data_IF_992935027638
#
_entry.id   IF_992935027638
#
_cell.length_a   1.000
_cell.length_b   1.000
_cell.length_c   1.000
_cell.angle_alpha   90.00
_cell.angle_beta   90.00
_cell.angle_gamma   90.00
#
_symmetry.space_group_name_H-M   'P 1'
#
loop_
_entity.id
_entity.type
_entity.pdbx_description
1 polymer ?
#
# COMPACT_ATOMS: atom_id res chain seq x y z
N UNK A 1 -25.54 -7.29 5.41
CA UNK A 1 -26.25 -8.35 4.58
C UNK A 1 -25.73 -7.95 3.44
N UNK A 2 -25.49 -8.92 2.16
CA UNK A 2 -25.20 -8.10 0.93
C UNK A 2 -26.76 -8.18 -0.17
N UNK A 3 -26.96 -7.51 -0.42
CA UNK A 3 -27.79 -7.14 -1.67
C UNK A 3 -26.98 -7.85 -3.55
N UNK A 4 -27.82 -8.45 -3.87
CA UNK A 4 -27.32 -8.62 -5.08
C UNK A 4 -28.34 -8.18 -6.25
N UNK A 5 -28.14 -7.73 -7.51
CA UNK A 5 -28.95 -7.00 -8.72
C UNK A 5 -28.48 -7.98 -9.47
N UNK A 6 -29.43 -8.77 -10.43
CA UNK A 6 -29.38 -9.52 -11.01
C UNK A 6 -30.05 -8.87 -12.52
N UNK A 7 -29.53 -8.39 -13.39
CA UNK A 7 -30.28 -7.41 -14.72
C UNK A 7 -30.86 -8.82 -15.69
N UNK A 8 -32.13 -8.83 -16.01
CA UNK A 8 -32.46 -9.78 -17.16
C UNK A 8 -32.00 -8.75 -18.69
N UNK A 9 -31.59 -7.41 -18.51
CA UNK A 9 -30.93 -7.17 -20.03
C UNK A 9 -29.80 -7.39 -19.97
N UNK A 10 -29.11 -8.22 -19.09
CA UNK A 10 -27.83 -8.76 -19.25
C UNK A 10 -27.69 -10.13 -19.49
N UNK A 11 -26.91 -10.91 -20.45
CA UNK A 11 -27.02 -11.94 -20.42
C UNK A 11 -25.53 -12.65 -19.93
N UNK A 12 -24.85 -11.89 -19.20
CA UNK A 12 -23.32 -12.47 -18.13
C UNK A 12 -24.41 -12.45 -16.87
N UNK A 13 -25.14 -11.10 -16.41
CA UNK A 13 -25.83 -11.42 -15.46
C UNK A 13 -26.52 -12.44 -14.90
N UNK A 14 -27.84 -12.76 -15.83
CA UNK A 14 -28.18 -14.28 -16.01
C UNK A 14 -27.38 -15.14 -15.72
N UNK A 15 -26.38 -15.55 -16.47
CA UNK A 15 -25.42 -16.48 -16.28
C UNK A 15 -24.40 -16.47 -14.95
N UNK A 16 -23.70 -15.54 -14.39
CA UNK A 16 -23.48 -15.52 -13.20
C UNK A 16 -24.14 -15.60 -12.02
N UNK A 17 -25.57 -15.46 -11.92
CA UNK A 17 -26.49 -15.68 -10.88
C UNK A 17 -27.06 -16.94 -10.95
N UNK A 18 -27.32 -17.55 -12.20
CA UNK A 18 -27.37 -18.98 -12.38
C UNK A 18 -26.17 -19.47 -11.55
N UNK A 19 -25.17 -19.07 -11.73
CA UNK A 19 -23.94 -19.91 -11.19
C UNK A 19 -23.72 -19.59 -9.35
N UNK A 20 -24.45 -18.62 -9.26
CA UNK A 20 -24.57 -18.35 -7.68
C UNK A 20 -25.61 -19.31 -6.97
N UNK A 21 -26.82 -19.53 -8.14
CA UNK A 21 -27.80 -20.15 -7.24
C UNK A 21 -27.47 -21.75 -7.33
N UNK A 22 -26.82 -22.15 -8.08
CA UNK A 22 -26.19 -23.53 -8.09
C UNK A 22 -25.09 -24.15 -7.14
N UNK A 23 -24.02 -22.87 -6.79
CA UNK A 23 -23.04 -22.70 -5.65
C UNK A 23 -23.90 -23.54 -3.83
N UNK A 24 -24.90 -22.75 -3.84
CA UNK A 24 -25.40 -22.50 -2.10
C UNK A 24 -27.20 -22.83 -2.47
N UNK A 25 -27.39 -23.33 -1.35
CA UNK A 25 -28.87 -23.65 -1.06
C UNK A 25 -29.71 -22.41 -0.57
N UNK A 26 -30.20 -21.63 -1.72
CA UNK A 26 -30.84 -20.38 -1.72
C UNK A 26 -32.78 -20.77 -1.38
N UNK A 27 -32.98 -19.95 -0.88
CA UNK A 27 -34.40 -19.86 -0.32
C UNK A 27 -34.98 -19.15 -1.02
N UNK A 28 -36.24 -19.82 -1.99
CA UNK A 28 -36.83 -18.66 -2.78
C UNK A 28 -37.94 -18.52 -1.77
N UNK A 29 -38.93 -16.90 -2.04
CA UNK A 29 -39.48 -15.76 -1.43
C UNK A 29 -40.38 -15.56 -2.78
N UNK A 30 -41.75 -14.90 -2.24
CA UNK A 30 -42.59 -14.20 -3.21
C UNK A 30 -42.78 -12.89 -2.40
N UNK A 31 -42.16 -12.03 -3.41
CA UNK A 31 -42.37 -10.39 -3.09
C UNK A 31 -43.73 -10.25 -4.19
N UNK A 32 -44.92 -9.56 -3.48
CA UNK A 32 -46.00 -8.60 -4.44
C UNK A 32 -45.99 -7.30 -3.74
N UNK A 33 -45.13 -6.59 -3.01
CA UNK A 33 -44.84 -5.14 -2.55
C UNK A 33 -44.79 -4.57 -4.08
N UNK A 34 -43.96 -5.22 -4.97
CA UNK A 34 -43.42 -4.07 -6.16
C UNK A 34 -43.46 -5.21 -7.55
N UNK A 35 -43.57 -4.77 -8.33
CA UNK A 35 -43.62 -5.00 -9.84
C UNK A 35 -42.37 -6.22 -9.77
N UNK A 36 -42.53 -7.39 -10.54
CA UNK A 36 -41.56 -8.05 -11.14
C UNK A 36 -40.48 -7.88 -12.21
N UNK A 37 -40.97 -6.66 -12.79
CA UNK A 37 -39.48 -5.73 -13.39
C UNK A 37 -38.25 -4.69 -12.63
N UNK A 38 -39.14 -4.71 -11.20
CA UNK A 38 -38.80 -4.17 -10.28
C UNK A 38 -38.14 -4.53 -9.11
N UNK A 39 -37.57 -5.40 -9.47
CA UNK A 39 -37.33 -6.64 -8.14
C UNK A 39 -37.91 -7.26 -7.58
N UNK A 40 -39.29 -7.62 -7.85
CA UNK A 40 -40.42 -8.12 -7.43
C UNK A 40 -40.60 -9.93 -7.71
N UNK A 41 -41.74 -10.36 -7.76
CA UNK A 41 -41.50 -11.49 -7.83
C UNK A 41 -40.94 -12.67 -6.88
N UNK A 42 -40.08 -13.43 -7.71
CA UNK A 42 -39.29 -14.22 -6.98
C UNK A 42 -38.01 -13.65 -6.49
N UNK A 43 -38.00 -13.60 -4.81
CA UNK A 43 -36.59 -12.92 -4.36
C UNK A 43 -35.99 -14.04 -3.76
N UNK A 44 -34.47 -14.33 -4.19
CA UNK A 44 -33.72 -15.63 -3.51
C UNK A 44 -32.79 -15.13 -2.39
N UNK A 45 -33.03 -15.74 -0.95
CA UNK A 45 -32.52 -15.84 0.05
C UNK A 45 -31.25 -16.59 0.45
N UNK A 46 -30.45 -15.91 0.86
CA UNK A 46 -29.15 -16.93 1.85
C UNK A 46 -28.79 -16.46 2.71
N UNK A 47 -27.97 -17.18 3.92
CA UNK A 47 -27.93 -16.32 4.92
C UNK A 47 -26.43 -15.35 4.33
N UNK A 48 -26.85 -13.98 5.27
CA UNK A 48 -25.92 -12.63 4.36
C UNK A 48 -26.21 -12.46 3.42
N UNK A 49 -27.09 -12.76 2.69
CA UNK A 49 -27.22 -12.34 1.26
C UNK A 49 -29.07 -12.00 0.68
N UNK A 50 -29.85 -11.44 -0.04
CA UNK A 50 -30.51 -11.54 -1.12
C UNK A 50 -30.40 -11.27 -2.42
N UNK A 51 -31.05 -11.27 -3.45
CA UNK A 51 -30.60 -11.44 -4.80
C UNK A 51 -32.38 -11.29 -5.61
N UNK A 52 -32.34 -10.15 -6.08
CA UNK A 52 -33.49 -9.58 -6.56
C UNK A 52 -33.18 -9.37 -8.07
N UNK A 53 -34.11 -9.57 -8.90
CA UNK A 53 -34.00 -9.76 -10.51
C UNK A 53 -34.80 -8.13 -11.40
N UNK A 54 -34.02 -7.64 -11.85
CA UNK A 54 -34.41 -6.58 -13.00
C UNK A 54 -34.59 -6.73 -14.23
N UNK A 55 -35.68 -5.91 -14.45
CA UNK A 55 -35.86 -5.80 -15.97
C UNK A 55 -34.62 -4.88 -17.09
N UNK A 56 -34.50 -4.13 -16.37
CA UNK A 56 -33.38 -2.88 -16.67
C UNK A 56 -32.17 -3.54 -16.81
N UNK A 57 -30.87 -2.46 -17.62
CA UNK A 57 -29.77 -2.78 -17.41
C UNK A 57 -29.34 -2.01 -16.03
N UNK A 58 -28.31 -2.99 -15.54
CA UNK A 58 -28.05 -2.24 -13.87
C UNK A 58 -27.83 -0.85 -14.03
N UNK A 59 -27.07 -0.13 -15.12
CA UNK A 59 -26.57 0.97 -15.53
C UNK A 59 -27.64 2.25 -15.33
N UNK A 60 -29.00 1.83 -15.26
CA UNK A 60 -29.33 2.83 -15.61
C UNK A 60 -30.80 2.66 -14.04
N UNK A 61 -30.13 1.50 -13.10
CA UNK A 61 -30.87 1.31 -11.65
C UNK A 61 -30.80 2.28 -10.34
N UNK A 62 -31.10 3.75 -11.03
CA UNK A 62 -30.53 4.78 -9.74
C UNK A 62 -31.88 4.75 -8.88
N UNK A 63 -31.20 4.17 -7.14
CA UNK A 63 -32.33 3.88 -6.58
C UNK A 63 -32.86 2.98 -6.07
N UNK A 64 -31.96 1.53 -6.29
CA UNK A 64 -32.61 0.67 -6.55
C UNK A 64 -32.16 -0.71 -5.54
N UNK A 65 -31.11 0.24 -4.63
CA UNK A 65 -30.70 -0.39 -3.49
C UNK A 65 -32.32 -0.15 -2.29
N UNK A 66 -32.88 0.57 -2.27
CA UNK A 66 -34.20 1.15 -1.72
C UNK A 66 -35.23 -0.52 -2.11
N UNK A 67 -34.95 -1.45 -3.04
CA UNK A 67 -35.40 -2.60 -3.56
C UNK A 67 -35.29 -3.63 -2.33
N UNK A 68 -33.87 -3.65 -1.85
CA UNK A 68 -34.02 -4.32 -0.69
C UNK A 68 -33.94 -4.14 0.87
N UNK A 69 -34.05 -4.75 1.54
CA UNK A 69 -34.07 -4.97 2.87
C UNK A 69 -32.83 -5.04 4.32
N UNK A 70 -32.01 -4.19 4.41
CA UNK A 70 -31.52 -4.15 4.99
C UNK A 70 -30.07 -4.57 4.89
N UNK A 71 -30.01 -4.08 3.94
CA UNK A 71 -28.34 -4.38 3.12
C UNK A 71 -27.09 -3.25 3.59
N UNK A 72 -25.82 -4.14 3.99
CA UNK A 72 -24.95 -2.74 4.62
C UNK A 72 -24.04 -2.86 2.89
N UNK A 73 -24.57 -3.51 1.90
CA UNK A 73 -23.61 -3.55 0.66
C UNK A 73 -24.65 -3.75 -0.45
N UNK A 74 -24.22 -3.23 -1.66
CA UNK A 74 -24.82 -3.59 -2.78
C UNK A 74 -24.28 -4.25 -4.10
N UNK A 75 -24.16 -5.12 -4.09
CA UNK A 75 -23.69 -5.93 -5.87
C UNK A 75 -24.19 -6.10 -7.06
N UNK A 76 -23.68 -5.24 -7.95
CA UNK A 76 -24.14 -5.58 -9.42
C UNK A 76 -23.46 -7.11 -9.69
N UNK A 77 -24.44 -7.97 -10.65
CA UNK A 77 -23.55 -9.01 -11.02
C UNK A 77 -23.47 -8.38 -12.92
N UNK A 78 -22.96 -7.84 -13.69
CA UNK A 78 -22.18 -7.49 -14.70
C UNK A 78 -21.70 -8.13 -15.92
N UNK A 79 -21.86 -7.79 -16.65
CA UNK A 79 -20.93 -7.78 -18.00
C UNK A 79 -20.15 -6.64 -17.57
N UNK A 80 -18.97 -7.06 -18.36
CA UNK A 80 -17.53 -6.12 -19.11
C UNK A 80 -18.31 -6.07 -20.35
N UNK A 81 -17.58 -5.49 -21.11
CA UNK A 81 -18.08 -4.81 -22.39
C UNK A 81 -16.79 -4.62 -23.25
N UNK A 82 -15.56 -4.93 -23.84
CA UNK A 82 -14.10 -4.07 -24.36
C UNK A 82 -13.94 -5.32 -24.67
N UNK A 83 -12.87 -4.35 -25.61
CA UNK A 83 -11.62 -5.01 -26.71
C UNK A 83 -10.57 -6.05 -25.77
N UNK A 84 -10.65 -6.49 -24.55
CA UNK A 84 -9.18 -7.10 -23.62
C UNK A 84 -9.10 -8.51 -23.57
N UNK A 85 -10.37 -9.27 -24.42
CA UNK A 85 -10.12 -10.85 -24.28
C UNK A 85 -11.05 -11.20 -22.96
N UNK A 86 -10.57 -12.50 -22.28
CA UNK A 86 -10.99 -12.78 -20.91
C UNK A 86 -10.60 -12.10 -19.74
N UNK A 87 -11.71 -11.20 -19.17
CA UNK A 87 -11.49 -10.35 -18.05
C UNK A 87 -12.30 -10.88 -16.91
N UNK A 88 -11.85 -10.53 -15.94
CA UNK A 88 -13.08 -10.18 -14.39
C UNK A 88 -12.47 -8.99 -13.58
N UNK A 89 -13.58 -8.56 -13.06
CA UNK A 89 -13.19 -7.07 -12.82
C UNK A 89 -13.81 -6.64 -11.74
N UNK A 90 -13.71 -5.52 -11.07
CA UNK A 90 -14.47 -5.11 -10.16
C UNK A 90 -14.06 -3.18 -10.03
N UNK A 91 -15.30 -2.35 -9.85
CA UNK A 91 -14.95 -1.11 -9.44
C UNK A 91 -16.57 -0.21 -9.32
N UNK A 92 -16.35 0.89 -8.62
CA UNK A 92 -17.30 1.63 -7.94
C UNK A 92 -17.77 2.48 -9.58
N UNK A 93 -19.35 2.89 -9.30
CA UNK A 93 -20.06 3.84 -10.17
C UNK A 93 -20.03 4.94 -9.98
N UNK A 94 -19.68 5.95 -11.24
CA UNK A 94 -20.06 7.19 -10.93
C UNK A 94 -19.46 8.06 -12.19
N UNK A 95 -19.99 8.81 -12.44
CA UNK A 95 -19.65 10.11 -13.63
C UNK A 95 -18.44 11.42 -13.38
N UNK A 96 -17.32 11.38 -13.15
CA UNK A 96 -16.64 12.61 -12.78
C UNK A 96 -16.80 13.82 -13.86
N UNK A 97 -17.65 13.55 -15.19
CA UNK A 97 -18.06 14.33 -15.97
C UNK A 97 -19.31 13.82 -16.58
N UNK A 98 -19.88 14.20 -18.12
CA UNK A 98 -21.04 13.73 -18.03
C UNK A 98 -21.79 12.29 -18.33
N UNK A 99 -22.49 11.92 -18.01
CA UNK A 99 -23.49 10.83 -17.62
C UNK A 99 -24.12 10.60 -18.95
N UNK A 100 -22.95 9.62 -19.87
CA UNK A 100 -23.39 8.90 -21.11
C UNK A 100 -23.96 7.52 -20.88
N UNK A 101 -23.83 6.97 -20.27
CA UNK A 101 -23.80 5.70 -19.56
C UNK A 101 -24.51 5.36 -18.24
N UNK A 102 -25.71 6.11 -18.13
CA UNK A 102 -26.17 6.09 -16.83
C UNK A 102 -25.76 6.84 -15.71
N UNK A 103 -26.95 7.18 -14.92
CA UNK A 103 -26.94 8.24 -13.66
C UNK A 103 -26.49 9.40 -13.80
N UNK A 104 -26.12 10.35 -13.58
CA UNK A 104 -26.08 12.06 -13.48
C UNK A 104 -24.56 12.70 -13.53
N UNK A 105 -24.78 13.45 -14.51
CA UNK A 105 -23.86 14.05 -14.76
C UNK A 105 -23.10 14.70 -13.06
N UNK A 106 -21.34 14.27 -13.45
CA UNK A 106 -20.46 14.97 -11.92
C UNK A 106 -21.34 14.09 -10.59
N UNK A 107 -21.72 13.12 -11.23
CA UNK A 107 -22.37 12.61 -9.73
C UNK A 107 -21.53 10.91 -9.19
N UNK A 108 -21.47 10.85 -8.00
CA UNK A 108 -20.64 9.52 -7.43
C UNK A 108 -21.61 8.71 -6.58
N UNK A 109 -21.44 6.99 -6.78
CA UNK A 109 -22.09 6.03 -5.85
C UNK A 109 -21.49 6.67 -4.71
N UNK A 110 -22.45 5.67 -3.44
CA UNK A 110 -21.23 4.89 -2.14
C UNK A 110 -20.42 3.87 -2.85
N UNK A 111 -18.98 4.67 -3.13
CA UNK A 111 -17.84 3.37 -3.08
C UNK A 111 -18.04 2.05 -1.84
N UNK A 112 -17.42 1.04 -2.40
CA UNK A 112 -17.17 0.30 -1.45
C UNK A 112 -15.42 -0.24 -1.10
N UNK A 113 -14.75 0.03 -0.66
CA UNK A 113 -13.27 -0.08 -1.07
C UNK A 113 -12.54 -1.59 -0.29
N UNK A 114 -13.34 -1.64 0.60
CA UNK A 114 -13.35 -2.98 0.94
C UNK A 114 -13.44 -4.13 0.92
N UNK A 115 -14.66 -3.36 0.46
CA UNK A 115 -15.45 -4.95 -0.45
C UNK A 115 -14.69 -4.97 -1.85
N UNK A 116 -14.56 -3.91 -2.49
CA UNK A 116 -13.87 -3.69 -3.68
C UNK A 116 -12.08 -4.72 -3.89
N UNK A 117 -11.50 -4.37 -2.97
CA UNK A 117 -10.27 -5.45 -2.46
C UNK A 117 -10.14 -6.81 -2.12
N UNK A 118 -11.64 -6.68 -1.26
CA UNK A 118 -12.20 -8.16 -1.29
C UNK A 118 -12.44 -9.01 -2.10
N UNK A 119 -13.10 -8.51 -3.09
CA UNK A 119 -13.42 -8.60 -4.69
C UNK A 119 -12.51 -9.09 -5.39
N UNK A 120 -11.73 -8.24 -5.63
CA UNK A 120 -10.09 -8.31 -6.24
C UNK A 120 -9.71 -9.66 -5.60
N UNK A 121 -9.16 -10.11 -4.97
CA UNK A 121 -8.52 -10.74 -3.77
C UNK A 121 -9.41 -12.85 -4.43
N UNK A 122 -10.73 -12.49 -4.53
CA UNK A 122 -11.26 -13.55 -4.37
C UNK A 122 -11.73 -14.22 -5.93
N UNK A 123 -11.47 -12.76 -6.99
CA UNK A 123 -11.93 -13.00 -8.23
C UNK A 123 -10.08 -13.76 -8.88
N UNK A 124 -9.07 -13.29 -8.09
CA UNK A 124 -7.67 -13.60 -8.72
C UNK A 124 -7.90 -14.88 -8.09
N UNK A 125 -8.36 -15.69 -6.76
CA UNK A 125 -8.20 -16.73 -6.46
C UNK A 125 -9.10 -18.06 -7.31
N UNK A 126 -9.69 -17.20 -7.65
CA UNK A 126 -11.03 -18.16 -8.88
C UNK A 126 -10.84 -18.26 -10.09
N UNK A 127 -10.24 -17.12 -10.64
CA UNK A 127 -10.01 -17.16 -12.12
C UNK A 127 -9.91 -18.17 -12.69
N UNK A 128 -10.56 -18.72 -13.74
CA UNK A 128 -9.60 -19.90 -14.73
C UNK A 128 -8.56 -19.34 -15.33
N UNK A 129 -7.97 -20.43 -15.81
CA UNK A 129 -6.14 -20.06 -16.85
C UNK A 129 -7.10 -19.47 -17.77
N UNK A 130 -6.56 -18.31 -18.47
CA UNK A 130 -6.16 -17.76 -19.47
C UNK A 130 -7.22 -16.22 -18.84
N UNK A 131 -7.98 -16.30 -17.96
CA UNK A 131 -8.65 -14.54 -17.44
C UNK A 131 -7.68 -13.80 -16.86
N UNK A 132 -7.47 -12.52 -17.00
CA UNK A 132 -7.12 -11.58 -16.34
C UNK A 132 -7.61 -11.13 -15.41
N UNK A 133 -7.33 -10.55 -13.92
CA UNK A 133 -8.45 -9.81 -13.42
C UNK A 133 -7.95 -9.12 -12.43
N UNK A 134 -8.53 -7.81 -12.76
CA UNK A 134 -7.84 -6.37 -12.37
C UNK A 134 -9.21 -5.53 -11.81
N UNK A 135 -9.14 -4.44 -11.28
CA UNK A 135 -9.98 -3.06 -11.02
C UNK A 135 -9.95 -1.91 -12.48
N UNK A 136 -11.27 -1.46 -12.37
CA UNK A 136 -11.13 -0.19 -13.53
C UNK A 136 -11.53 1.10 -12.71
N UNK A 137 -11.36 1.73 -13.73
CA UNK A 137 -11.54 3.36 -13.20
C UNK A 137 -13.17 3.39 -12.97
N UNK A 138 -13.47 4.46 -11.98
CA UNK A 138 -14.98 4.76 -11.85
C UNK A 138 -16.00 5.06 -13.08
N UNK A 139 -16.68 4.81 -13.51
CA UNK A 139 -17.26 5.14 -14.47
C UNK A 139 -19.11 4.87 -14.40
N UNK A 140 -19.77 5.13 -15.11
CA UNK A 140 -20.87 5.00 -15.64
C UNK A 140 -22.08 5.06 -14.72
N UNK A 141 -23.46 4.92 -14.88
CA UNK A 141 -24.30 5.00 -13.72
C UNK A 141 -24.44 3.17 -13.38
N UNK A 142 -25.31 3.21 -12.04
CA UNK A 142 -25.96 3.98 -11.65
C UNK A 142 -24.90 5.45 -10.53
N UNK A 143 -26.12 6.28 -10.30
CA UNK A 143 -25.03 7.36 -9.10
C UNK A 143 -26.09 7.58 -7.76
N UNK A 144 -27.33 7.24 -8.10
CA UNK A 144 -28.10 7.49 -6.89
C UNK A 144 -28.06 6.18 -6.17
N UNK A 145 -27.33 6.13 -5.28
CA UNK A 145 -27.09 5.07 -4.39
C UNK A 145 -27.28 5.63 -2.92
N UNK A 146 -27.59 4.69 -2.12
CA UNK A 146 -27.38 5.66 -0.73
C UNK A 146 -26.90 4.37 0.35
N UNK A 147 -27.01 2.93 -0.82
CA UNK A 147 -25.74 2.18 0.46
C UNK A 147 -24.72 2.11 -0.53
N UNK A 148 -23.22 1.20 -0.19
CA UNK A 148 -21.74 1.31 -0.51
C UNK A 148 -22.43 -0.14 -1.45
N UNK A 149 -21.74 0.46 -2.99
CA UNK A 149 -21.83 -0.46 -4.21
C UNK A 149 -20.54 -0.57 -4.79
N UNK A 150 -20.83 -1.77 -5.73
CA UNK A 150 -19.54 -2.14 -6.77
C UNK A 150 -19.93 -3.25 -7.81
N UNK A 151 -19.82 -2.83 -8.90
CA UNK A 151 -19.93 -3.73 -9.73
C UNK A 151 -18.69 -4.89 -9.65
N UNK A 152 -19.20 -5.69 -10.11
CA UNK A 152 -18.25 -7.35 -10.23
C UNK A 152 -18.52 -8.25 -11.33
N UNK A 153 -18.13 -8.18 -12.91
CA UNK A 153 -17.96 -8.34 -14.03
C UNK A 153 -17.51 -9.11 -14.64
N UNK A 154 -17.56 -9.89 -15.66
CA UNK A 154 -17.37 -11.26 -16.30
C UNK A 154 -17.22 -10.48 -17.85
N UNK A 155 -16.08 -10.36 -18.28
CA UNK A 155 -15.65 -10.16 -19.84
C UNK A 155 -14.95 -10.83 -20.84
N UNK A 156 -14.71 -10.32 -21.83
CA UNK A 156 -15.23 -8.88 -21.99
C UNK A 156 -15.96 -9.17 -23.60
N UNK A 157 -16.54 -10.38 -23.86
CA UNK A 157 -17.34 -10.37 -25.45
C UNK A 157 -18.27 -11.83 -24.73
N UNK A 158 -19.13 -11.90 -26.35
CA UNK A 158 -20.33 -13.00 -25.70
C UNK A 158 -19.77 -14.41 -25.47
N UNK A 159 -18.44 -14.67 -25.69
CA UNK A 159 -17.77 -16.28 -25.84
C UNK A 159 -17.47 -16.38 -24.31
N UNK A 160 -17.24 -14.81 -23.97
CA UNK A 160 -16.81 -14.90 -22.06
C UNK A 160 -18.20 -15.08 -21.56
N UNK A 161 -18.76 -14.26 -21.78
CA UNK A 161 -20.10 -13.80 -21.11
C UNK A 161 -20.84 -15.40 -21.05
N UNK A 162 -20.69 -15.98 -21.69
CA UNK A 162 -21.06 -17.52 -22.53
C UNK A 162 -20.58 -18.74 -21.53
N UNK A 163 -19.49 -18.60 -20.92
CA UNK A 163 -18.07 -19.17 -20.07
C UNK A 163 -19.13 -19.67 -18.84
N UNK A 164 -18.98 -20.80 -18.16
CA UNK A 164 -19.55 -21.33 -16.61
C UNK A 164 -18.28 -21.07 -16.13
N UNK A 165 -17.45 -21.40 -16.87
CA UNK A 165 -15.86 -21.12 -15.64
C UNK A 165 -16.00 -19.53 -14.91
N UNK A 166 -15.77 -18.94 -15.71
CA UNK A 166 -15.27 -17.24 -15.45
C UNK A 166 -16.90 -16.94 -14.73
N UNK A 167 -17.98 -17.28 -15.26
CA UNK A 167 -19.72 -16.73 -14.05
C UNK A 167 -19.44 -17.29 -13.08
N UNK A 168 -18.88 -18.41 -12.77
CA UNK A 168 -18.83 -19.07 -11.83
C UNK A 168 -17.29 -18.95 -10.40
N UNK A 169 -16.63 -18.09 -11.40
CA UNK A 169 -15.35 -17.18 -10.25
C UNK A 169 -15.88 -16.42 -10.05
N UNK A 170 -16.95 -14.92 -10.80
CA UNK A 170 -17.62 -14.06 -10.19
C UNK A 170 -18.82 -14.16 -9.61
N UNK A 171 -19.16 -15.51 -9.33
CA UNK A 171 -20.48 -15.81 -8.68
C UNK A 171 -19.67 -16.26 -7.27
N UNK A 172 -18.38 -16.49 -7.10
CA UNK A 172 -17.68 -17.03 -5.63
C UNK A 172 -17.39 -15.75 -5.61
N UNK A 173 -17.00 -14.72 -6.35
CA UNK A 173 -16.17 -13.50 -5.48
C UNK A 173 -17.34 -12.72 -4.91
N UNK A 174 -18.13 -12.94 -5.28
CA UNK A 174 -19.90 -12.02 -4.76
C UNK A 174 -20.30 -12.69 -3.73
N UNK A 175 -19.76 -14.49 -3.29
CA UNK A 175 -20.16 -14.91 -2.31
C UNK A 175 -19.26 -14.73 -1.27
N UNK A 176 -17.90 -14.35 -1.56
CA UNK A 176 -17.26 -13.38 -0.48
C UNK A 176 -17.75 -12.31 0.29
N UNK A 177 -17.83 -11.70 -0.45
CA UNK A 177 -18.40 -10.35 0.13
C UNK A 177 -19.35 -10.35 1.29
N UNK A 178 -20.06 -11.41 1.69
CA UNK A 178 -20.75 -11.57 2.95
C UNK A 178 -19.98 -11.40 4.21
N UNK A 179 -20.79 -10.22 4.63
CA UNK A 179 -20.36 -9.80 5.77
C UNK A 179 -18.93 -9.31 5.90
N UNK A 180 -18.26 -8.42 4.62
CA UNK A 180 -17.64 -7.62 4.73
C UNK A 180 -18.16 -6.63 5.03
N UNK A 181 -17.13 -5.24 5.42
CA UNK A 181 -17.43 -4.55 6.14
C UNK A 181 -17.10 -3.47 4.88
N UNK A 182 -17.94 -2.51 4.07
CA UNK A 182 -17.59 -1.77 2.90
C UNK A 182 -16.52 -0.61 3.05
N UNK A 183 -16.07 -0.19 4.11
CA UNK A 183 -14.99 0.71 5.08
C UNK A 183 -13.76 -0.04 5.50
N UNK A 184 -12.60 0.99 4.98
CA UNK A 184 -11.86 0.37 5.96
C UNK A 184 -10.79 1.90 6.00
N UNK A 185 -10.37 1.92 7.49
CA UNK A 185 -9.46 3.11 7.97
C UNK A 185 -8.25 3.38 6.88
N UNK A 186 -7.85 1.79 6.18
CA UNK A 186 -7.42 2.86 5.02
C UNK A 186 -7.25 2.67 3.78
N UNK A 187 -8.53 3.82 3.26
CA UNK A 187 -8.73 3.89 2.37
C UNK A 187 -7.95 4.93 1.44
N UNK A 188 -7.85 4.88 0.04
CA UNK A 188 -7.79 6.18 -0.71
C UNK A 188 -8.65 6.12 -1.65
N UNK A 189 -8.50 7.93 -2.21
CA UNK A 189 -8.90 7.79 -3.57
C UNK A 189 -7.81 8.19 -4.97
N UNK A 190 -8.26 7.84 -6.03
CA UNK A 190 -7.66 7.15 -7.11
C UNK A 190 -7.56 8.14 -8.10
N UNK A 191 -6.71 9.43 -8.49
CA UNK A 191 -6.18 10.32 -9.77
C UNK A 191 -5.42 9.54 -10.82
N UNK A 192 -5.90 9.55 -12.22
CA UNK A 192 -5.12 9.64 -13.17
C UNK A 192 -4.75 8.00 -13.99
N UNK A 193 -4.08 7.61 -14.73
CA UNK A 193 -4.21 6.99 -15.45
C UNK A 193 -5.13 6.04 -16.58
N UNK A 194 -5.03 4.76 -17.15
CA UNK A 194 -6.10 3.93 -18.00
C UNK A 194 -7.02 3.97 -16.96
N UNK A 195 -7.72 3.22 -17.93
CA UNK A 195 -9.42 2.53 -17.59
C UNK A 195 -9.00 1.34 -16.63
N UNK A 196 -7.77 0.66 -16.76
CA UNK A 196 -7.82 -0.57 -16.00
C UNK A 196 -6.92 -0.42 -14.37
N UNK A 197 -6.52 1.27 -14.25
CA UNK A 197 -5.63 1.25 -13.43
C UNK A 197 -4.82 0.92 -12.16
N UNK A 198 -3.60 0.18 -13.20
CA UNK A 198 -2.71 -0.83 -12.91
C UNK A 198 -2.00 -0.82 -11.40
N UNK A 199 -1.86 0.74 -11.34
CA UNK A 199 -1.28 1.55 -10.40
C UNK A 199 -1.92 1.19 -8.97
N UNK A 200 -2.80 1.70 -9.24
CA UNK A 200 -4.05 1.41 -7.57
C UNK A 200 -4.16 0.22 -7.55
N UNK A 201 -4.59 -1.01 -8.80
CA UNK A 201 -4.53 -2.22 -8.45
C UNK A 201 -3.18 -2.64 -7.40
N UNK A 202 -2.17 -2.45 -7.75
CA UNK A 202 -0.67 -2.70 -7.30
C UNK A 202 -0.68 -2.53 -5.87
N UNK A 203 -2.01 -1.35 -5.66
CA UNK A 203 -2.22 -0.70 -4.03
C UNK A 203 -2.75 -1.60 -2.89
N UNK A 204 -3.78 -1.66 -3.77
CA UNK A 204 -4.67 -2.70 -3.13
C UNK A 204 -4.19 -4.01 -2.93
N UNK A 205 -3.34 -4.82 -4.18
CA UNK A 205 -2.74 -6.27 -3.48
C UNK A 205 -1.75 -6.47 -2.91
N UNK A 206 -0.77 -4.72 -2.71
CA UNK A 206 0.91 -4.85 -2.25
C UNK A 206 0.53 -4.60 -0.75
N UNK A 207 -0.54 -3.89 -0.55
CA UNK A 207 -0.78 -3.22 0.94
C UNK A 207 -1.75 -3.27 1.40
N UNK A 208 -1.87 -3.50 2.79
CA UNK A 208 -3.50 -2.95 3.62
C UNK A 208 -4.26 -2.03 2.98
N UNK A 209 -3.77 -1.19 1.93
CA UNK A 209 -4.56 0.22 1.35
C UNK A 209 -5.91 -0.45 0.57
N UNK A 210 -7.02 -0.09 1.13
CA UNK A 210 -7.80 -0.04 -0.26
C UNK A 210 -8.26 1.22 -1.03
N UNK A 211 -8.91 1.43 -2.34
CA UNK A 211 -9.18 2.30 -3.59
C UNK A 211 -10.77 2.73 -3.45
N UNK A 212 -11.19 3.38 -3.28
CA UNK A 212 -12.37 3.79 -3.26
C UNK A 212 -12.78 3.98 -4.66
N UNK A 213 -13.01 5.62 -5.06
CA UNK A 213 -13.18 5.62 -6.67
C UNK A 213 -11.96 6.38 -6.87
N UNK A 214 -11.80 5.73 -8.09
CA UNK A 214 -10.88 6.22 -9.18
C UNK A 214 -11.24 7.63 -10.18
N UNK A 215 -10.23 8.51 -10.40
CA UNK A 215 -10.43 9.57 -11.68
C UNK A 215 -9.52 9.01 -12.75
N UNK A 216 -10.19 8.29 -13.73
CA UNK A 216 -8.92 8.03 -14.99
C UNK A 216 -8.90 9.40 -15.80
N UNK A 217 -7.91 9.31 -16.53
CA UNK A 217 -7.43 10.73 -17.71
C UNK A 217 -8.18 10.93 -18.13
N UNK A 218 -9.33 9.91 -18.83
CA UNK A 218 -10.31 10.66 -19.76
C UNK A 218 -11.42 11.15 -19.33
N UNK A 219 -11.72 10.25 -17.83
CA UNK A 219 -13.10 10.83 -17.15
C UNK A 219 -12.24 11.99 -16.41
N UNK A 220 -11.20 12.63 -16.21
CA UNK A 220 -10.42 13.79 -15.47
C UNK A 220 -10.97 14.61 -16.77
N UNK A 221 -10.80 14.36 -17.75
CA UNK A 221 -10.96 15.10 -18.69
C UNK A 221 -11.81 15.75 -19.09
N UNK A 222 -13.01 14.56 -19.18
CA UNK A 222 -14.19 15.45 -19.38
C UNK A 222 -15.06 16.01 -18.07
N UNK A 223 -14.09 15.61 -16.87
CA UNK A 223 -14.76 16.43 -15.84
C UNK A 223 -14.35 18.04 -16.38
N UNK A 224 -13.33 18.29 -16.86
CA UNK A 224 -12.85 19.52 -16.72
C UNK A 224 -11.63 20.17 -15.80
N UNK A 225 -11.41 21.36 -15.68
CA UNK A 225 -11.01 22.06 -14.95
C UNK A 225 -10.68 21.87 -13.00
N UNK A 226 -9.62 21.15 -12.38
CA UNK A 226 -9.86 20.85 -11.08
C UNK A 226 -10.72 21.83 -9.97
N UNK A 227 -10.55 23.14 -10.23
CA UNK A 227 -10.49 23.93 -9.53
C UNK A 227 -12.37 24.95 -9.54
N UNK A 228 -12.80 24.49 -10.91
CA UNK A 228 -13.86 24.45 -11.10
C UNK A 228 -14.99 23.58 -10.65
N UNK A 229 -14.65 22.37 -10.75
CA UNK A 229 -15.74 21.01 -10.42
C UNK A 229 -15.45 20.60 -8.51
N UNK A 230 -14.98 21.18 -7.33
CA UNK A 230 -15.06 21.12 -6.42
C UNK A 230 -16.07 20.01 -5.60
N UNK A 231 -17.36 19.78 -5.87
CA UNK A 231 -18.29 19.16 -5.98
C UNK A 231 -17.80 17.59 -5.68
N UNK A 232 -17.72 17.56 -7.57
CA UNK A 232 -17.66 15.98 -7.52
C UNK A 232 -16.24 15.45 -7.31
N UNK A 233 -15.23 16.29 -6.56
CA UNK A 233 -13.87 16.13 -6.42
C UNK A 233 -14.43 15.67 -4.68
N UNK A 234 -15.08 16.74 -3.94
CA UNK A 234 -15.39 16.18 -2.71
C UNK A 234 -16.60 14.93 -2.24
N UNK A 235 -17.13 14.84 -3.39
CA UNK A 235 -18.08 13.26 -3.51
C UNK A 235 -16.52 12.49 -3.87
N UNK A 236 -15.98 12.07 -3.92
CA UNK A 236 -14.94 11.03 -4.42
C UNK A 236 -14.18 10.82 -3.15
N UNK A 237 -14.26 11.92 -2.14
CA UNK A 237 -13.75 11.54 -1.20
C UNK A 237 -14.56 11.11 -0.33
N UNK A 238 -15.67 12.09 0.31
CA UNK A 238 -17.07 11.31 1.16
C UNK A 238 -17.50 10.48 0.72
N UNK A 239 -17.97 9.68 -0.65
CA UNK A 239 -18.49 8.79 -0.99
C UNK A 239 -17.44 7.33 -0.78
N UNK A 240 -16.40 7.28 -0.72
CA UNK A 240 -14.89 6.61 0.03
C UNK A 240 -14.49 6.82 0.82
N UNK A 241 -15.22 6.94 2.09
CA UNK A 241 -14.76 7.76 3.67
C UNK A 241 -13.96 7.84 3.68
N UNK A 242 -12.92 8.49 3.31
CA UNK A 242 -11.29 8.71 2.92
C UNK A 242 -10.90 10.57 3.26
N UNK A 243 -9.83 10.07 3.47
CA UNK A 243 -9.39 12.21 3.68
C UNK A 243 -8.09 12.08 2.77
N UNK A 244 -7.48 10.67 2.27
CA UNK A 244 -5.82 10.67 0.91
C UNK A 244 -6.21 10.23 -0.31
N UNK A 245 -5.56 11.12 -0.54
CA UNK A 245 -5.52 10.49 -2.33
C UNK A 245 -4.31 10.57 -3.18
N UNK A 246 -4.43 9.50 -4.23
CA UNK A 246 -2.97 8.64 -4.26
C UNK A 246 -3.50 9.33 -6.09
N UNK A 247 -2.32 10.49 -6.26
CA UNK A 247 -2.79 10.94 -7.10
C UNK A 247 -1.31 10.50 -8.74
N UNK A 248 -1.67 10.31 -10.33
CA UNK A 248 -0.62 9.89 -11.15
C UNK A 248 -0.61 11.72 -11.68
N UNK A 249 0.66 12.12 -11.34
CA UNK A 249 1.47 13.33 -12.16
C UNK A 249 0.36 14.57 -12.95
N UNK A 250 -0.59 15.44 -11.29
CA UNK A 250 -1.42 16.20 -11.70
C UNK A 250 -1.44 17.37 -10.71
N UNK A 251 0.11 18.45 -10.91
CA UNK A 251 0.20 19.30 -9.89
C UNK A 251 -1.02 20.39 -9.96
N UNK A 252 -1.71 20.92 -10.72
CA UNK A 252 -3.46 21.13 -10.59
C UNK A 252 -4.44 20.86 -9.85
N UNK A 253 -4.37 19.36 -10.07
CA UNK A 253 -5.43 18.25 -9.20
C UNK A 253 -5.21 18.70 -7.48
N UNK A 254 -3.59 18.37 -7.49
CA UNK A 254 -3.02 17.84 -6.05
C UNK A 254 -3.01 19.00 -5.41
N UNK A 255 -2.72 20.36 -5.94
CA UNK A 255 -2.96 21.68 -5.08
C UNK A 255 -4.78 21.77 -5.11
N UNK A 256 -5.55 21.57 -6.29
CA UNK A 256 -7.35 21.92 -5.11
C UNK A 256 -7.88 20.54 -4.63
N UNK A 257 -6.86 19.25 -4.49
CA UNK A 257 -7.26 18.58 -3.24
C UNK A 257 -6.79 18.69 -1.61
N UNK A 258 -5.70 19.44 -1.61
CA UNK A 258 -5.01 20.15 -0.55
C UNK A 258 -5.66 21.43 -0.02
N UNK A 259 -6.25 22.16 -1.24
CA UNK A 259 -7.23 23.42 -1.18
C UNK A 259 -8.55 23.19 -0.14
N UNK A 260 -8.80 22.21 -0.82
CA UNK A 260 -10.12 21.28 0.08
C UNK A 260 -10.36 20.74 1.34
N UNK A 261 -8.95 20.32 1.88
CA UNK A 261 -8.50 19.82 3.12
C UNK A 261 -8.36 18.67 3.14
N UNK A 262 -7.66 18.07 1.74
CA UNK A 262 -7.83 16.67 1.92
C UNK A 262 -6.03 16.34 1.76
N UNK A 263 -5.89 15.08 2.02
CA UNK A 263 -4.22 14.63 1.66
C UNK A 263 -3.79 14.41 1.00
N UNK A 264 -2.94 14.39 0.06
CA UNK A 264 -2.04 14.29 -1.07
C UNK A 264 -0.96 13.48 -0.58
N UNK A 265 -0.72 11.83 -1.06
CA UNK A 265 0.08 10.78 -0.79
C UNK A 265 0.69 10.39 -1.60
N UNK A 266 2.24 9.76 -1.52
CA UNK A 266 2.74 9.23 -2.70
C UNK A 266 2.66 7.73 -2.33
N UNK A 267 2.91 7.45 -3.38
CA UNK A 267 3.25 5.61 -3.22
C UNK A 267 3.94 5.05 -2.15
N UNK A 268 5.10 6.04 -2.34
CA UNK A 268 5.98 5.53 -1.24
C UNK A 268 5.40 5.92 0.48
N UNK A 269 4.60 6.69 1.13
CA UNK A 269 3.88 7.02 1.56
C UNK A 269 2.88 6.22 2.37
N UNK A 270 2.21 5.42 1.16
CA UNK A 270 1.41 4.02 1.22
C UNK A 270 2.18 3.02 1.68
N UNK A 271 3.02 2.26 0.81
CA UNK A 271 4.05 1.58 1.35
C UNK A 271 4.46 1.37 2.78
N UNK A 272 5.06 2.64 3.08
CA UNK A 272 5.76 3.30 4.22
C UNK A 272 4.44 2.97 5.24
N UNK A 273 3.29 3.18 5.68
CA UNK A 273 2.37 2.70 6.23
C UNK A 273 1.18 1.86 5.99
N UNK A 274 1.87 0.82 5.17
CA UNK A 274 1.42 -0.42 4.79
C UNK A 274 1.81 -1.17 6.70
N UNK A 275 0.06 -1.94 6.85
CA UNK A 275 0.03 -2.38 8.57
C UNK A 275 0.37 -0.87 9.64
N UNK A 276 0.96 -0.32 9.12
CA UNK A 276 0.76 1.08 10.70
C UNK A 276 -0.34 1.62 10.82
N UNK A 277 -0.24 1.59 12.23
CA UNK A 277 -1.73 2.65 12.54
C UNK A 277 -1.25 4.14 12.49
N UNK A 278 -3.14 4.62 11.59
CA UNK A 278 -2.21 6.16 11.08
C UNK A 278 -2.22 7.10 12.21
N UNK A 279 -2.96 6.51 13.27
CA UNK A 279 -2.18 8.20 14.62
C UNK A 279 -1.07 7.72 15.36
N UNK A 280 -0.14 6.68 14.66
CA UNK A 280 1.26 6.34 15.11
C UNK A 280 2.05 7.49 13.46
N UNK A 281 1.47 7.27 12.58
CA UNK A 281 1.50 7.64 11.38
C UNK A 281 1.59 9.57 11.69
N UNK A 282 0.72 9.99 12.03
CA UNK A 282 0.32 11.34 12.03
C UNK A 282 0.91 12.13 13.07
N UNK A 283 1.60 10.93 14.23
CA UNK A 283 2.50 11.24 15.70
C UNK A 283 4.11 11.51 14.85
N UNK A 284 4.34 10.61 14.43
CA UNK A 284 5.45 10.74 14.19
C UNK A 284 5.98 11.67 13.06
N UNK A 285 5.23 11.87 11.95
CA UNK A 285 5.12 12.82 11.27
C UNK A 285 5.25 14.36 11.83
N UNK A 286 4.50 14.37 12.02
CA UNK A 286 4.42 15.86 12.90
C UNK A 286 5.62 15.73 14.43
N UNK A 287 5.84 14.71 14.81
CA UNK A 287 7.00 15.13 15.78
C UNK A 287 8.56 14.72 15.67
N UNK A 288 8.55 14.00 14.35
CA UNK A 288 9.67 13.58 13.93
C UNK A 288 10.03 14.34 12.68
N UNK A 289 9.28 14.12 11.52
CA UNK A 289 9.41 15.07 10.30
C UNK A 289 8.62 13.64 9.13
N UNK A 290 8.43 14.24 8.00
CA UNK A 290 7.37 13.85 7.01
C UNK A 290 8.08 12.32 6.82
N UNK A 291 7.11 11.26 5.91
CA UNK A 291 7.66 10.15 5.21
C UNK A 291 8.79 10.35 4.23
N UNK A 292 7.78 11.84 3.40
CA UNK A 292 8.63 12.43 2.45
C UNK A 292 9.98 12.77 2.62
N UNK A 293 10.33 13.20 3.61
CA UNK A 293 11.78 13.67 4.18
C UNK A 293 12.41 12.12 5.01
N UNK A 294 12.46 11.45 4.66
CA UNK A 294 13.26 10.17 4.72
C UNK A 294 12.53 9.61 6.50
N UNK A 295 11.41 9.97 6.51
CA UNK A 295 10.61 8.97 7.89
C UNK A 295 10.90 7.84 7.30
N UNK A 296 10.80 6.30 7.54
CA UNK A 296 10.86 5.28 7.56
C UNK A 296 10.51 4.43 9.54
N UNK A 297 9.52 3.45 8.94
CA UNK A 297 9.09 2.39 10.27
C UNK A 297 9.98 1.16 10.18
N UNK A 298 10.38 0.66 11.73
CA UNK A 298 11.24 -0.45 12.08
C UNK A 298 10.57 -1.44 12.46
N UNK A 299 11.04 -2.31 12.94
CA UNK A 299 10.35 -3.17 12.73
C UNK A 299 10.03 -3.36 14.53
N UNK A 300 9.74 -2.69 15.42
CA UNK A 300 9.37 -2.31 16.55
C UNK A 300 8.14 -1.76 16.37
N UNK A 301 7.77 -0.81 15.08
CA UNK A 301 6.05 -0.18 14.95
C UNK A 301 5.45 -1.33 15.17
N UNK A 302 4.11 -1.16 15.73
CA UNK A 302 3.21 -2.00 16.17
C UNK A 302 2.48 -2.16 14.61
N UNK A 303 2.15 -3.16 14.58
CA UNK A 303 1.25 -3.34 13.01
C UNK A 303 -0.16 -3.46 13.40
N UNK A 304 -1.36 -3.58 12.81
CA UNK A 304 -2.82 -3.34 12.77
C UNK A 304 -3.02 -4.81 13.19
N UNK A 305 -2.10 -5.86 12.40
CA UNK A 305 -2.53 -7.08 12.40
C UNK A 305 -2.55 -7.91 13.56
N UNK A 306 -2.01 -7.31 13.89
CA UNK A 306 -1.64 -7.69 15.38
C UNK A 306 -3.20 -7.52 16.36
N UNK A 307 -4.01 -8.91 16.58
CA UNK A 307 -4.84 -9.06 17.31
C UNK A 307 -5.19 -8.29 18.60
N UNK A 308 -3.99 -7.79 19.22
CA UNK A 308 -3.92 -7.58 20.46
C UNK A 308 -4.26 -6.12 20.62
N UNK A 309 -5.37 -5.29 21.48
CA UNK A 309 -6.18 -4.58 22.15
C UNK A 309 -5.11 -3.64 22.27
N UNK A 310 -3.48 -3.65 22.66
CA UNK A 310 -2.20 -3.58 22.44
C UNK A 310 -1.95 -1.90 21.88
N UNK A 311 -2.47 -1.67 20.69
CA UNK A 311 -2.32 -0.65 19.74
C UNK A 311 -3.07 -0.03 19.91
N UNK A 312 -3.98 -0.13 20.90
CA UNK A 312 -4.93 1.08 21.02
C UNK A 312 -4.60 2.03 22.74
N UNK A 313 -2.89 1.25 23.22
CA UNK A 313 -2.79 1.83 24.54
C UNK A 313 -1.32 2.41 24.39
N UNK A 314 -0.63 2.74 23.14
CA UNK A 314 0.29 3.00 22.64
C UNK A 314 0.46 4.63 23.12
N UNK A 315 1.31 4.62 24.40
CA UNK A 315 1.64 5.59 24.98
C UNK A 315 2.59 6.35 23.82
N UNK A 316 2.33 7.01 22.96
CA UNK A 316 3.02 7.48 22.11
C UNK A 316 3.83 8.88 22.55
N UNK A 317 3.79 9.19 23.84
CA UNK A 317 4.42 10.33 24.35
C UNK A 317 5.70 9.64 25.07
N UNK A 318 5.91 8.14 25.28
CA UNK A 318 6.59 7.42 25.85
C UNK A 318 7.62 7.07 25.13
N UNK A 319 7.92 7.18 23.47
CA UNK A 319 8.44 7.00 22.42
C UNK A 319 9.43 8.29 23.13
N UNK A 320 10.93 7.19 22.64
CA UNK A 320 12.39 8.18 23.00
C UNK A 320 12.48 8.56 21.34
N UNK A 321 13.08 9.54 21.01
CA UNK A 321 14.28 10.16 20.60
C UNK A 321 15.82 9.95 20.48
N UNK A 322 16.15 9.13 20.40
CA UNK A 322 17.59 8.60 20.78
C UNK A 322 18.78 8.91 19.59
N UNK A 323 20.15 9.79 19.78
CA UNK A 323 21.19 10.00 18.89
C UNK A 323 22.13 9.13 18.76
N UNK A 324 22.22 8.49 17.41
CA UNK A 324 23.76 7.58 17.27
C UNK A 324 24.94 8.96 17.19
N UNK A 325 26.06 8.68 17.88
CA UNK A 325 27.36 9.57 18.07
C UNK A 325 27.49 9.30 16.77
N UNK A 326 27.86 10.66 15.81
CA UNK A 326 27.94 10.85 14.60
C UNK A 326 29.32 10.14 14.30
N UNK A 327 30.40 9.89 14.98
CA UNK A 327 31.48 9.35 13.99
C UNK A 327 31.27 7.72 14.34
N UNK A 328 30.55 7.36 15.22
CA UNK A 328 30.21 5.86 15.35
C UNK A 328 29.43 5.42 14.23
N UNK A 329 28.56 6.39 13.87
CA UNK A 329 27.70 5.90 12.71
C UNK A 329 28.37 5.92 11.46
N UNK A 330 28.90 6.85 10.89
CA UNK A 330 29.92 7.35 10.44
C UNK A 330 30.82 5.96 9.89
N UNK A 331 31.78 5.31 11.12
CA UNK A 331 32.54 4.52 10.91
C UNK A 331 31.90 3.30 10.38
N UNK A 332 30.46 2.86 11.40
CA UNK A 332 29.75 1.74 11.13
C UNK A 332 29.01 1.71 9.40
N UNK A 333 28.68 2.70 9.00
CA UNK A 333 28.13 3.05 7.55
C UNK A 333 29.61 2.79 6.59
N UNK A 334 30.73 3.11 7.23
CA UNK A 334 32.08 2.88 6.43
C UNK A 334 32.16 1.46 6.18
N UNK A 335 31.98 0.83 7.02
CA UNK A 335 32.01 -0.90 7.11
C UNK A 335 31.15 -1.50 6.23
N UNK A 336 29.90 -1.41 6.80
CA UNK A 336 28.33 -2.00 6.28
C UNK A 336 27.39 -0.98 6.56
N UNK A 337 27.01 0.00 5.73
CA UNK A 337 25.99 0.76 5.52
C UNK A 337 24.40 -0.37 5.19
N UNK A 338 24.34 -1.42 4.50
CA UNK A 338 23.16 -2.39 5.03
C UNK A 338 22.86 -2.51 5.82
N UNK A 339 23.91 -3.46 6.62
CA UNK A 339 23.82 -4.06 8.24
C UNK A 339 23.57 -3.05 9.27
N UNK A 340 24.13 -2.01 9.11
CA UNK A 340 24.19 -0.15 10.16
C UNK A 340 22.52 -0.22 9.70
N UNK A 341 21.98 0.38 8.95
CA UNK A 341 20.50 0.33 8.80
C UNK A 341 19.48 -0.70 9.19
N UNK A 342 20.17 -1.48 8.47
CA UNK A 342 18.91 -3.18 9.46
C UNK A 342 18.98 -3.13 10.85
N UNK A 343 20.52 -2.88 11.53
CA UNK A 343 20.96 -3.36 13.26
C UNK A 343 19.58 -2.07 14.01
N UNK A 344 19.74 -0.78 13.43
CA UNK A 344 19.23 -0.23 13.97
C UNK A 344 17.39 -0.30 13.40
N UNK A 345 16.87 -0.07 12.43
CA UNK A 345 15.41 -0.66 12.24
C UNK A 345 14.81 -1.86 12.85
N UNK A 346 15.41 -2.90 13.05
CA UNK A 346 15.20 -3.73 14.01
C UNK A 346 15.19 -3.61 15.27
N UNK A 347 15.31 -2.48 16.00
CA UNK A 347 15.04 -1.75 17.37
C UNK A 347 14.14 -0.73 17.39
N UNK A 348 14.00 -0.21 16.49
CA UNK A 348 13.59 1.28 16.28
C UNK A 348 11.70 0.87 15.86
N UNK A 349 11.01 2.30 16.33
CA UNK A 349 9.82 2.08 15.69
C UNK A 349 9.82 2.90 14.78
N UNK A 350 10.57 3.79 14.58
CA UNK A 350 11.03 4.71 13.54
C UNK A 350 12.50 4.83 13.39
N UNK A 351 12.94 5.34 12.03
CA UNK A 351 14.35 6.02 11.65
C UNK A 351 13.91 6.93 10.69
N UNK A 352 14.76 7.81 10.71
CA UNK A 352 14.97 8.58 9.97
C UNK A 352 15.90 8.44 9.23
N UNK A 353 16.30 8.91 7.43
CA UNK A 353 17.09 8.55 6.63
C UNK A 353 17.27 9.38 5.85
N UNK A 354 18.57 9.32 5.06
CA UNK A 354 18.21 9.88 3.68
C UNK A 354 18.17 9.45 2.05
N UNK A 355 18.69 10.04 1.12
CA UNK A 355 18.85 9.10 -0.33
C UNK A 355 17.94 8.01 -0.41
N UNK A 356 16.84 8.50 -0.36
CA UNK A 356 15.64 7.58 -0.52
C UNK A 356 15.65 6.67 0.37
N UNK A 357 15.65 6.46 1.53
CA UNK A 357 15.62 5.23 2.40
C UNK A 357 16.81 4.55 2.83
N UNK A 358 17.89 4.77 1.87
CA UNK A 358 18.89 3.68 2.02
C UNK A 358 19.79 3.95 3.22
N UNK A 359 20.31 5.24 4.12
CA UNK A 359 20.97 5.79 4.47
C UNK A 359 20.44 6.25 5.58
N UNK A 360 21.14 5.79 6.94
CA UNK A 360 20.58 6.20 8.55
C UNK A 360 20.71 7.66 8.70
N UNK A 361 19.92 8.63 9.13
CA UNK A 361 20.31 9.77 9.72
C UNK A 361 19.80 10.07 10.85
N UNK A 362 19.60 10.88 11.75
CA UNK A 362 18.80 11.08 13.06
C UNK A 362 17.89 12.33 12.92
N UNK A 363 16.60 11.61 14.37
CA UNK A 363 17.10 10.96 15.28
C UNK A 363 16.56 9.64 14.61
N UNK A 364 16.58 8.71 15.78
CA UNK A 364 15.94 7.30 15.89
C UNK A 364 15.07 7.25 16.63
N UNK A 365 13.79 6.67 16.82
CA UNK A 365 12.20 6.28 17.07
C UNK A 365 12.26 5.09 17.73
N UNK A 366 12.40 4.99 19.52
CA UNK A 366 12.83 3.75 20.17
C UNK A 366 11.87 3.58 21.45
N UNK A 367 11.34 2.55 21.43
CA UNK A 367 10.71 2.37 22.32
C UNK A 367 10.77 2.32 24.21
N UNK A 368 10.63 2.87 25.23
CA UNK A 368 11.31 3.36 26.27
C UNK A 368 11.69 2.29 26.85
N UNK A 369 11.45 0.96 26.28
CA UNK A 369 12.17 0.00 26.96
C UNK A 369 13.23 -0.64 26.23
N UNK A 370 13.91 0.28 25.12
CA UNK A 370 15.12 -0.13 24.16
C UNK A 370 16.18 0.04 25.15
N UNK A 371 17.05 -0.91 25.15
CA UNK A 371 18.42 -0.93 25.92
C UNK A 371 19.44 -0.59 25.01
N UNK A 372 19.72 0.32 25.09
CA UNK A 372 21.41 1.27 24.52
C UNK A 372 22.12 0.65 24.15
N UNK A 373 22.56 -0.51 25.34
CA UNK A 373 23.50 -1.03 25.74
C UNK A 373 24.09 -2.16 24.54
N UNK A 374 22.82 -2.64 24.00
CA UNK A 374 22.78 -3.64 23.68
C UNK A 374 22.30 -2.79 21.50
N UNK A 375 22.02 -1.75 21.96
CA UNK A 375 22.20 -0.95 20.69
C UNK A 375 23.63 -0.62 20.39
N UNK A 376 24.71 -0.33 21.25
CA UNK A 376 25.67 -0.01 21.61
C UNK A 376 26.25 -1.57 20.60
N UNK A 377 26.43 -2.61 22.00
CA UNK A 377 27.00 -3.87 20.96
C UNK A 377 26.44 -4.36 19.40
N UNK A 378 25.85 -4.42 19.54
CA UNK A 378 25.57 -4.20 17.97
C UNK A 378 26.00 -3.78 16.56
N UNK A 379 26.58 -2.12 17.23
CA UNK A 379 27.43 -0.93 16.59
C UNK A 379 28.80 -2.10 16.40
N UNK A 380 29.33 -2.03 17.57
CA UNK A 380 30.68 -2.66 18.19
C UNK A 380 30.60 -4.17 17.21
N UNK A 381 29.51 -5.17 17.08
CA UNK A 381 29.87 -6.14 16.04
C UNK A 381 29.60 -5.49 14.75
N UNK A 382 29.41 -4.80 14.01
CA UNK A 382 29.63 -4.00 12.75
C UNK A 382 31.20 -3.34 12.50
N UNK A 383 31.43 -2.98 13.46
CA UNK A 383 32.94 -2.38 14.20
C UNK A 383 34.12 -3.48 14.07
N UNK A 384 33.83 -4.77 14.65
CA UNK A 384 34.65 -5.58 14.89
C UNK A 384 35.24 -6.49 13.76
N UNK A 385 34.58 -6.02 12.37
CA UNK A 385 34.97 -6.60 11.19
C UNK A 385 36.37 -5.94 10.34
N UNK A 386 36.50 -4.61 10.85
CA UNK A 386 37.34 -3.90 10.50
C UNK A 386 38.47 -3.63 11.34
N UNK A 387 38.00 -3.47 12.98
CA UNK A 387 38.99 -2.72 13.85
C UNK A 387 39.13 -3.89 14.96
N UNK A 388 39.99 -4.23 15.64
CA UNK A 388 39.94 -4.37 17.18
C UNK A 388 39.48 -3.60 18.13
N UNK A 389 38.65 -4.22 18.78
CA UNK A 389 37.43 -3.13 20.07
C UNK A 389 37.74 -3.52 21.27
N UNK A 390 38.07 -2.37 21.63
CA UNK A 390 37.57 -2.19 22.88
C UNK A 390 36.60 -1.73 24.05
N UNK A 391 36.28 -1.83 25.11
CA UNK A 391 35.25 -0.64 25.18
C UNK A 391 35.31 -0.55 26.88
N UNK A 392 35.89 0.27 26.85
CA UNK A 392 35.65 1.21 28.23
C UNK A 392 34.89 2.46 29.36
N UNK A 393 33.88 1.41 29.98
CA UNK A 393 32.60 2.02 29.86
C UNK A 393 31.91 2.48 29.24
N UNK A 394 31.18 3.94 28.87
CA UNK A 394 30.68 4.92 27.63
C UNK A 394 31.25 5.01 26.87
N UNK A 395 32.84 4.52 26.67
CA UNK A 395 33.51 4.74 25.24
C UNK A 395 34.12 3.27 24.42
N UNK A 396 33.56 3.35 23.04
CA UNK A 396 34.12 2.26 22.32
C UNK A 396 35.02 2.81 21.65
N UNK A 397 36.58 2.36 21.88
CA UNK A 397 37.67 2.38 21.67
C UNK A 397 37.88 0.97 20.16
N UNK A 398 38.39 1.57 19.40
CA UNK A 398 38.31 0.71 17.85
C UNK A 398 39.98 1.16 17.36
N UNK A 399 40.73 0.31 17.28
CA UNK A 399 42.19 -0.05 17.26
C UNK A 399 42.28 -0.63 15.42
N UNK A 400 42.73 0.03 14.72
CA UNK A 400 43.41 -0.05 12.82
C UNK A 400 44.71 -0.38 13.20
N UNK A 401 45.54 -1.49 12.40
CA UNK A 401 46.70 -1.19 12.01
C UNK A 401 46.64 -0.87 10.53
N UNK A 402 47.25 0.17 10.74
CA UNK A 402 47.50 0.60 8.88
C UNK A 402 48.56 0.98 8.59
N UNK A 403 48.51 0.98 7.52
CA UNK A 403 50.43 1.18 6.81
C UNK A 403 50.37 2.75 7.17
N UNK A 404 52.00 3.12 7.35
CA UNK A 404 52.33 4.32 7.74
C UNK A 404 53.63 4.31 6.62
N UNK A 405 52.81 5.36 6.16
CA UNK A 405 54.40 5.96 4.93
C UNK A 405 55.78 6.14 5.60
N UNK A 406 54.77 6.93 7.09
CA UNK A 406 56.43 7.42 7.87
C UNK A 406 57.32 6.35 8.16
N UNK A 407 56.89 5.20 9.19
CA UNK A 407 57.44 3.96 9.20
C UNK A 407 58.21 3.19 7.78
N UNK A 408 57.35 3.55 6.96
CA UNK A 408 58.14 2.89 5.50
C UNK A 408 59.63 3.54 5.38
N UNK A 409 59.18 4.94 5.05
CA UNK A 409 60.37 5.58 4.58
C UNK A 409 61.57 5.93 5.77
N UNK A 410 61.49 5.61 7.11
CA UNK A 410 62.47 5.17 7.94
C UNK A 410 63.14 3.81 7.75
N UNK A 411 62.49 3.09 7.34
CA UNK A 411 63.01 1.72 6.75
C UNK A 411 63.84 1.73 5.51
N UNK A 412 63.45 2.82 4.93
CA UNK A 412 64.77 3.24 3.41
C UNK A 412 63.30 2.78 2.01
N UNK A 413 62.42 2.55 2.35
CA UNK A 413 61.17 1.95 1.61
C UNK A 413 61.06 3.51 0.81
N UNK A 414 61.11 3.33 -0.66
CA UNK A 414 60.73 4.65 -1.72
C UNK A 414 59.33 4.54 -1.93
N UNK A 415 58.83 5.67 -1.70
CA UNK A 415 57.19 5.82 -2.38
C UNK A 415 57.10 5.58 -3.98
N UNK A 416 56.23 4.65 -4.10
CA UNK A 416 55.35 3.90 -5.35
C UNK A 416 54.94 2.32 -5.05
N UNK A 417 55.37 1.51 -5.94
CA UNK A 417 55.14 0.16 -5.92
C UNK A 417 55.12 -0.30 -4.70
N UNK A 418 56.45 -0.39 -4.15
CA UNK A 418 57.28 -1.08 -2.93
C UNK A 418 55.86 -0.56 -2.06
N UNK A 419 55.19 1.22 -1.43
CA UNK A 419 54.05 1.13 -0.69
C UNK A 419 53.22 0.40 -0.87
N UNK A 420 52.42 0.11 -2.24
CA UNK A 420 51.50 -0.73 -2.49
C UNK A 420 51.67 -2.31 -1.94
N UNK A 421 52.66 -2.54 -2.42
CA UNK A 421 52.72 -4.13 -1.92
C UNK A 421 53.28 -4.74 0.06
N UNK A 422 53.72 -3.43 0.99
CA UNK A 422 53.62 -3.11 1.80
C UNK A 422 52.19 -2.96 2.44
N UNK A 423 51.33 -2.11 1.31
CA UNK A 423 50.31 -1.75 2.23
C UNK A 423 49.06 -2.96 2.09
N UNK A 424 49.62 -3.90 0.95
CA UNK A 424 48.85 -5.32 0.30
C UNK A 424 48.83 -6.74 1.37
N UNK A 425 50.12 -6.55 2.72
CA UNK A 425 50.43 -7.32 3.43
C UNK A 425 51.80 -8.16 2.87
N UNK A 426 52.64 -7.47 1.59
CA UNK A 426 53.36 -8.30 0.96
C UNK A 426 54.88 -7.63 1.39
N UNK A 427 56.00 -8.30 1.72
CA UNK A 427 57.55 -8.20 2.25
C UNK A 427 58.02 -6.85 1.15
N UNK A 428 58.93 -6.42 1.22
CA UNK A 428 59.60 -5.40 -0.10
C UNK A 428 60.74 -5.85 0.61
N UNK A 429 61.95 -6.09 -0.39
CA UNK A 429 63.62 -5.83 -0.08
C UNK A 429 64.38 -4.52 -0.29
N UNK A 430 64.81 -3.93 0.63
CA UNK A 430 65.43 -2.93 0.20
C UNK A 430 66.49 -2.65 0.51
N UNK A 431 67.35 -2.37 -0.24
CA UNK A 431 69.31 -2.40 0.73
C UNK A 431 69.39 -3.41 1.22
N UNK A 432 69.40 -4.75 0.87
CA UNK A 432 69.41 -6.17 1.11
C UNK A 432 68.70 -6.54 2.66
N UNK A 433 67.49 -5.74 2.88
CA UNK A 433 66.91 -5.76 4.55
C UNK A 433 65.58 -6.18 4.04
N UNK A 434 64.94 -7.00 4.12
CA UNK A 434 63.85 -7.38 4.00
C UNK A 434 62.69 -6.39 5.25
N UNK A 435 61.69 -5.64 4.10
CA UNK A 435 60.91 -5.27 5.37
C UNK A 435 59.65 -5.49 4.83
N UNK A 436 59.06 -6.24 6.43
CA UNK A 436 57.66 -6.91 6.19
C UNK A 436 56.71 -5.49 6.41
N UNK A 437 55.10 -6.15 6.07
CA UNK A 437 54.07 -5.05 6.62
C UNK A 437 54.28 -4.53 7.98
N UNK A 438 54.20 -5.75 8.87
CA UNK A 438 54.31 -5.53 10.55
C UNK A 438 55.53 -3.90 10.95
N UNK A 439 56.64 -4.14 10.16
CA UNK A 439 57.79 -3.02 10.38
C UNK A 439 56.98 -1.85 10.05
N UNK A 440 56.04 -1.41 9.25
CA UNK A 440 55.47 -0.44 8.62
C UNK A 440 54.05 0.27 9.15
N UNK A 441 53.55 -0.95 9.91
CA UNK A 441 52.64 -0.61 10.84
C UNK A 441 52.50 0.37 11.71
N UNK A 442 51.07 1.28 12.04
CA UNK A 442 50.91 2.07 12.76
C UNK A 442 49.41 1.55 13.55
N UNK A 443 49.20 1.48 14.85
CA UNK A 443 48.35 1.39 15.30
C UNK A 443 47.27 3.02 15.97
N UNK A 444 46.33 3.14 14.60
CA UNK A 444 45.86 4.10 15.05
C UNK A 444 44.28 3.42 16.30
N UNK A 445 44.40 4.50 16.59
CA UNK A 445 43.17 4.56 17.64
C UNK A 445 41.69 5.44 17.17
N UNK A 446 40.61 4.91 17.37
CA UNK A 446 39.16 5.76 16.73
C UNK A 446 38.46 5.11 18.53
N UNK A 447 38.10 6.70 18.91
CA UNK A 447 36.97 6.94 20.24
C UNK A 447 35.87 7.63 19.86
N UNK A 448 34.96 6.78 20.32
CA UNK A 448 33.79 6.66 19.86
C UNK A 448 32.73 6.53 21.43
N UNK A 449 31.88 7.50 21.44
CA UNK A 449 30.96 7.55 22.43
C UNK A 449 29.97 6.21 22.34
N UNK A 450 29.36 5.77 23.22
CA UNK A 450 28.26 4.65 22.97
C UNK A 450 26.82 5.48 23.19
N UNK A 451 25.66 4.94 23.17
CA UNK A 451 24.06 5.54 22.51
C UNK A 451 23.51 5.64 23.64
#
# INVERSE_FOLDING_TARGET
MIGIVLSRADSASVHICEQLRGLESWREEYDDSRSDADGGGTVYRLDGAELREFEELHTHLDGVDSAFSDIDLLVFASRHAGETGPLLTAHPTGNFGPAEFGGYDRSLAQAAPSAQSTALAALTEHAPDGYDVGLEGTHHGPTELTTPSLFVELGSDEPQWNDPKGARAVARAILALRGVDPYDEKTLVGFGGGHYVPRFERVVRDTAWSVGHIGVDWALAAMGAPQEHHSVLRQAFERSETSYALIENNPALERTIEELGYRTVSETWVRETDGVPLALVNHLERSVRPITDGLRFGDRCPSTDAVSAECASIDYDGLSQIKIPADLLAAANGIDHERTLSTVRSRAVAVTTTENGTKLDQPVVVPPTVDRNHLTEAFITILQRKYDIERDGETVIAHEEAFSPALARQHGVPEGPAFGRLSNGQAVEVNDTIVTPDDVRERKTHMFSSI
#
